data_IF_036119834075
#
_entry.id   IF_036119834075
#
_cell.length_a   1.000
_cell.length_b   1.000
_cell.length_c   1.000
_cell.angle_alpha   90.00
_cell.angle_beta   90.00
_cell.angle_gamma   90.00
#
_symmetry.space_group_name_H-M   'P 1'
#
loop_
_entity.id
_entity.type
_entity.pdbx_description
1 polymer ?
#
# COMPACT_ATOMS: atom_id res chain seq x y z
N UNK A 1 14.73 15.02 23.05
CA UNK A 1 13.72 15.39 22.26
C UNK A 1 13.10 14.01 21.17
N UNK A 2 12.02 13.63 21.03
CA UNK A 2 11.63 12.75 19.98
C UNK A 2 12.21 13.20 18.74
N UNK A 3 13.21 12.40 17.77
CA UNK A 3 13.90 12.45 16.36
C UNK A 3 13.28 10.92 15.41
N UNK A 4 13.19 11.15 14.21
CA UNK A 4 13.16 9.66 13.44
C UNK A 4 13.91 10.11 12.12
N UNK A 5 14.95 9.58 11.76
CA UNK A 5 14.76 9.22 10.46
C UNK A 5 13.85 8.88 9.39
N UNK A 6 13.76 9.73 8.13
CA UNK A 6 12.84 8.83 7.32
C UNK A 6 13.80 8.89 5.64
N UNK A 7 13.63 7.74 5.68
CA UNK A 7 14.11 7.02 4.33
C UNK A 7 13.08 7.54 3.06
N UNK A 8 12.59 7.86 1.83
CA UNK A 8 11.96 8.03 0.82
C UNK A 8 10.85 9.01 1.27
N UNK A 9 10.94 10.16 0.22
CA UNK A 9 10.17 11.45 0.20
C UNK A 9 9.17 11.83 -0.39
N UNK A 10 8.83 10.25 -1.22
CA UNK A 10 7.95 10.23 -2.10
C UNK A 10 6.58 11.06 -1.31
N UNK A 11 5.49 10.11 -1.99
CA UNK A 11 4.18 10.78 -1.91
C UNK A 11 3.52 10.52 -0.30
N UNK A 12 3.98 9.18 0.08
CA UNK A 12 3.49 9.10 1.51
C UNK A 12 4.39 9.26 2.25
N UNK A 13 6.02 9.19 2.18
CA UNK A 13 6.75 9.45 3.14
C UNK A 13 6.88 10.97 3.55
N UNK A 14 7.11 11.74 2.54
CA UNK A 14 6.65 13.19 2.58
C UNK A 14 5.33 13.33 3.84
N UNK A 15 4.46 12.95 3.69
CA UNK A 15 3.16 13.44 4.07
C UNK A 15 3.36 12.40 5.32
N UNK A 16 3.80 11.67 5.84
CA UNK A 16 4.17 10.88 7.37
C UNK A 16 5.25 11.70 7.53
N UNK A 17 6.18 12.28 7.14
CA UNK A 17 7.29 13.26 7.75
C UNK A 17 6.81 14.08 8.05
N UNK A 18 5.59 15.12 7.75
CA UNK A 18 4.80 15.84 7.88
C UNK A 18 4.04 15.60 9.00
N UNK A 19 3.02 15.19 9.37
CA UNK A 19 2.41 14.40 10.65
C UNK A 19 3.63 14.17 11.51
N UNK A 20 4.56 13.59 11.17
CA UNK A 20 5.60 13.82 12.29
C UNK A 20 6.10 15.01 13.30
N UNK A 21 6.21 15.92 12.00
CA UNK A 21 6.35 17.42 12.54
C UNK A 21 5.01 18.17 13.13
N UNK A 22 4.17 17.84 12.64
CA UNK A 22 2.96 18.11 13.58
C UNK A 22 2.44 17.49 14.86
N UNK A 23 3.57 16.78 15.34
CA UNK A 23 3.71 16.29 16.47
C UNK A 23 4.50 16.02 17.18
N UNK A 24 5.34 17.13 16.91
CA UNK A 24 6.74 17.70 17.44
C UNK A 24 7.58 17.04 17.64
N UNK A 25 8.17 16.03 16.95
CA UNK A 25 9.03 15.35 16.23
C UNK A 25 9.87 15.57 15.30
N UNK A 26 11.19 15.76 15.67
CA UNK A 26 12.20 15.87 14.96
C UNK A 26 12.66 15.29 13.72
N UNK A 27 12.20 15.54 12.86
CA UNK A 27 12.63 14.58 11.04
C UNK A 27 13.59 14.94 10.43
N UNK A 28 14.42 14.31 10.34
CA UNK A 28 15.50 13.72 9.33
C UNK A 28 15.00 13.35 8.25
N UNK A 29 15.42 14.04 7.01
CA UNK A 29 14.50 13.16 5.77
C UNK A 29 15.97 12.77 4.58
N UNK A 30 15.98 11.92 4.06
CA UNK A 30 16.72 11.44 3.07
C UNK A 30 15.89 10.82 1.75
N UNK A 31 16.27 11.54 0.72
CA UNK A 31 15.44 10.14 -0.74
C UNK A 31 16.99 10.78 -1.81
N UNK A 32 17.06 8.96 -2.23
CA UNK A 32 18.31 9.26 -3.40
C UNK A 32 17.57 10.23 -4.68
N UNK A 33 16.13 10.29 -4.86
CA UNK A 33 15.65 10.81 -5.89
C UNK A 33 15.09 12.40 -6.01
N UNK A 34 15.36 12.99 -4.51
CA UNK A 34 14.39 14.04 -4.42
C UNK A 34 15.11 15.16 -4.69
N UNK A 35 13.94 15.71 -5.41
CA UNK A 35 14.73 17.36 -5.67
C UNK A 35 13.82 18.65 -4.14
N UNK A 36 14.93 18.51 -3.85
CA UNK A 36 14.76 19.43 -2.63
C UNK A 36 14.20 20.91 -2.62
N UNK A 37 14.09 21.43 -3.82
CA UNK A 37 13.19 22.51 -3.79
C UNK A 37 11.85 22.31 -4.35
N UNK A 38 11.41 20.98 -4.16
CA UNK A 38 9.71 20.81 -3.96
C UNK A 38 9.39 20.37 -2.53
N UNK A 39 10.02 20.81 -1.71
CA UNK A 39 10.02 20.93 -0.31
C UNK A 39 9.48 22.29 0.18
N UNK A 40 8.44 22.29 0.44
CA UNK A 40 8.15 23.37 0.61
C UNK A 40 8.22 23.60 2.48
N UNK A 41 8.39 22.64 3.68
CA UNK A 41 8.50 22.58 4.77
C UNK A 41 9.80 22.63 5.25
N UNK A 42 9.96 24.07 5.71
CA UNK A 42 11.28 24.38 6.94
C UNK A 42 11.43 23.76 8.06
N UNK A 43 10.86 22.66 8.65
CA UNK A 43 10.79 22.33 9.43
C UNK A 43 11.42 20.64 9.56
N UNK A 44 11.05 20.06 8.02
CA UNK A 44 11.78 18.66 7.45
C UNK A 44 13.19 18.64 7.16
N UNK A 45 14.15 18.05 8.11
CA UNK A 45 16.06 18.64 7.65
C UNK A 45 16.18 17.68 6.63
N UNK A 46 16.27 18.19 5.26
CA UNK A 46 16.23 17.27 4.12
C UNK A 46 17.72 17.51 4.06
N UNK A 47 18.42 15.82 4.21
CA UNK A 47 20.27 15.42 3.72
C UNK A 47 20.05 15.22 2.54
N UNK A 48 21.68 14.97 2.16
CA UNK A 48 21.66 14.97 0.92
C UNK A 48 22.51 13.34 0.28
N UNK A 49 23.06 12.43 1.82
CA UNK A 49 23.78 11.36 2.09
C UNK A 49 22.78 10.49 3.17
N UNK A 50 22.75 9.72 3.28
CA UNK A 50 22.30 8.40 4.15
C UNK A 50 23.38 8.21 5.24
N UNK A 51 24.64 8.11 5.08
CA UNK A 51 25.30 8.41 6.04
C UNK A 51 25.20 10.20 6.97
N UNK A 52 24.47 11.15 6.47
CA UNK A 52 24.31 12.18 7.57
C UNK A 52 23.13 11.79 8.30
N UNK A 53 22.27 11.39 7.78
CA UNK A 53 20.78 10.76 8.33
C UNK A 53 21.42 9.83 9.64
N UNK A 54 21.81 9.07 9.56
CA UNK A 54 22.56 8.28 10.16
C UNK A 54 23.35 8.47 11.72
N UNK A 55 24.49 9.69 11.12
CA UNK A 55 25.19 10.54 12.16
C UNK A 55 23.86 11.65 12.75
N UNK A 56 23.18 12.22 12.47
CA UNK A 56 22.12 13.33 12.75
C UNK A 56 21.54 12.57 13.87
N UNK A 57 20.96 11.35 13.82
CA UNK A 57 20.57 10.90 14.72
C UNK A 57 21.19 10.57 15.93
N UNK A 58 20.38 10.77 17.33
CA UNK A 58 20.82 10.09 18.51
C UNK A 58 20.52 8.51 18.98
N UNK A 59 20.96 8.16 19.61
CA UNK A 59 21.12 6.92 19.82
C UNK A 59 20.39 6.41 20.90
N UNK A 60 19.63 5.52 20.88
CA UNK A 60 19.22 4.47 19.75
C UNK A 60 18.18 4.86 18.88
N UNK A 61 19.25 4.98 17.46
CA UNK A 61 18.10 6.07 16.22
C UNK A 61 16.84 5.17 15.85
N UNK A 62 15.95 5.91 14.99
CA UNK A 62 14.71 5.02 14.97
C UNK A 62 14.68 5.65 13.35
N UNK A 63 14.58 4.83 12.57
CA UNK A 63 14.54 5.04 10.91
C UNK A 63 13.77 4.17 10.21
N UNK A 64 12.57 5.21 9.71
CA UNK A 64 11.21 4.80 9.07
C UNK A 64 11.53 4.68 7.22
N UNK A 65 11.11 3.98 7.08
CA UNK A 65 12.08 3.36 5.44
C UNK A 65 10.51 3.74 4.85
N UNK A 66 10.10 4.39 3.44
CA UNK A 66 9.00 4.50 2.71
C UNK A 66 9.36 4.45 1.11
N UNK A 67 10.29 3.00 0.89
CA UNK A 67 10.76 2.75 -0.29
C UNK A 67 10.01 1.57 -0.76
N UNK A 68 9.84 1.51 -2.15
CA UNK A 68 9.43 0.58 -2.59
C UNK A 68 10.27 -0.90 -2.23
N UNK A 69 9.18 -2.16 -2.37
CA UNK A 69 9.40 -3.25 -2.20
C UNK A 69 10.63 -3.91 -2.84
N UNK A 70 11.11 -5.19 -2.44
CA UNK A 70 12.21 -5.99 -3.76
C UNK A 70 13.81 -5.37 -3.27
N UNK A 71 13.79 -4.90 -4.28
CA UNK A 71 15.62 -4.93 -4.77
C UNK A 71 15.82 -3.78 -3.60
N UNK A 72 15.11 -2.86 -4.14
CA UNK A 72 15.51 -1.29 -3.48
C UNK A 72 15.54 -1.59 -1.80
N UNK A 73 14.77 -1.89 -1.41
CA UNK A 73 14.42 -2.52 0.24
C UNK A 73 15.40 -3.18 0.56
N UNK A 74 15.53 -4.61 0.01
CA UNK A 74 16.96 -5.27 -0.12
C UNK A 74 18.11 -4.49 0.12
N UNK A 75 18.63 -3.78 -0.79
CA UNK A 75 19.75 -2.73 -0.89
C UNK A 75 19.90 -1.92 0.58
N UNK A 76 18.66 -1.57 0.84
CA UNK A 76 18.59 0.02 2.00
C UNK A 76 18.96 -0.69 3.04
N UNK A 77 18.37 -2.37 3.78
CA UNK A 77 18.82 -2.90 4.39
C UNK A 77 20.08 -3.01 4.66
N UNK A 78 20.31 -3.52 3.56
CA UNK A 78 21.86 -4.18 3.88
C UNK A 78 22.91 -3.21 4.10
N UNK A 79 22.45 -1.70 3.39
CA UNK A 79 23.29 -0.47 3.64
C UNK A 79 23.43 0.29 5.22
N UNK A 80 21.96 0.55 5.83
CA UNK A 80 21.98 -0.04 6.80
C UNK A 80 22.47 -0.78 7.83
N UNK A 81 22.56 -1.81 7.81
CA UNK A 81 23.14 -3.02 8.69
C UNK A 81 24.25 -2.87 8.81
N UNK A 82 25.46 -2.21 8.17
CA UNK A 82 26.45 -1.71 8.00
C UNK A 82 26.57 0.01 8.24
N UNK A 83 25.80 0.58 8.63
CA UNK A 83 25.94 1.78 9.38
C UNK A 83 25.72 1.85 10.64
N UNK A 84 24.59 1.21 11.06
CA UNK A 84 23.97 1.42 12.05
C UNK A 84 24.86 0.41 13.38
N UNK A 85 24.42 0.90 14.63
CA UNK A 85 24.72 0.02 16.22
C UNK A 85 23.19 -0.58 16.66
N UNK A 86 23.98 -1.68 17.56
CA UNK A 86 23.06 -2.52 18.18
C UNK A 86 22.37 -1.58 18.71
N UNK A 87 21.06 -2.03 19.08
CA UNK A 87 19.81 -1.28 19.76
C UNK A 87 19.21 0.20 18.63
N UNK A 88 19.78 -0.14 17.45
CA UNK A 88 19.02 0.84 16.65
C UNK A 88 18.02 0.26 15.83
N UNK A 89 17.22 0.53 15.67
CA UNK A 89 15.55 0.70 14.84
C UNK A 89 15.35 0.98 13.68
N UNK A 90 15.45 -0.14 13.34
CA UNK A 90 14.60 0.55 11.32
C UNK A 90 13.00 -0.34 11.71
N UNK A 91 12.41 0.77 10.63
CA UNK A 91 10.76 0.28 10.31
C UNK A 91 10.54 0.41 8.96
N UNK A 92 10.08 -0.90 8.37
CA UNK A 92 10.05 -1.26 7.18
C UNK A 92 8.57 -0.80 6.92
N UNK A 93 8.09 0.60 6.67
CA UNK A 93 6.85 1.18 6.54
C UNK A 93 6.28 1.00 5.03
N UNK A 94 7.12 0.40 4.07
CA UNK A 94 6.80 0.27 3.00
C UNK A 94 5.65 -1.17 2.49
N UNK A 95 4.92 -1.72 2.01
CA UNK A 95 4.45 -2.38 1.24
C UNK A 95 5.44 -3.94 0.64
N UNK A 96 6.30 -4.47 1.78
CA UNK A 96 6.72 -5.74 1.65
C UNK A 96 6.21 -6.76 1.87
N UNK A 97 6.72 -7.78 1.01
CA UNK A 97 6.87 -8.92 1.28
C UNK A 97 6.85 -9.24 3.14
N UNK A 98 6.04 -10.13 3.59
CA UNK A 98 5.77 -10.54 4.57
C UNK A 98 7.22 -11.76 4.90
N UNK A 99 7.58 -12.09 4.28
CA UNK A 99 8.84 -13.44 3.71
C UNK A 99 9.93 -12.73 3.85
N UNK A 100 9.82 -11.66 3.29
CA UNK A 100 11.12 -10.73 3.07
C UNK A 100 11.55 -10.53 4.16
N UNK A 101 10.52 -9.39 4.56
CA UNK A 101 10.82 -9.09 6.32
C UNK A 101 11.05 -10.36 6.93
N UNK A 102 10.97 -11.05 7.35
CA UNK A 102 11.26 -12.43 8.26
C UNK A 102 13.17 -12.57 8.23
N UNK A 103 13.26 -12.53 6.46
CA UNK A 103 14.38 -12.90 6.17
C UNK A 103 15.30 -11.69 7.05
N UNK A 104 14.94 -10.27 6.63
CA UNK A 104 15.56 -9.03 6.79
C UNK A 104 15.75 -9.40 8.17
N UNK A 105 14.54 -9.24 9.20
CA UNK A 105 14.74 -9.27 10.48
C UNK A 105 16.18 -10.50 11.00
N UNK A 106 16.11 -11.54 10.60
CA UNK A 106 16.88 -12.19 10.70
C UNK A 106 18.32 -11.51 10.54
N UNK A 107 18.51 -11.50 9.26
CA UNK A 107 19.76 -10.62 8.91
C UNK A 107 20.09 -9.82 9.58
N UNK A 108 19.56 -8.39 9.96
CA UNK A 108 19.86 -7.65 11.22
C UNK A 108 20.10 -7.96 12.52
N UNK A 109 19.14 -9.12 13.05
CA UNK A 109 19.48 -9.80 14.27
C UNK A 109 20.60 -9.63 14.72
N UNK A 110 21.83 -10.54 13.52
CA UNK A 110 23.46 -10.49 13.62
C UNK A 110 23.74 -9.52 14.06
N UNK A 111 23.07 -8.56 13.97
CA UNK A 111 24.04 -7.42 14.41
C UNK A 111 23.43 -6.29 15.70
N UNK A 112 22.42 -7.12 16.10
CA UNK A 112 21.70 -6.56 17.11
C UNK A 112 21.02 -5.12 16.61
N UNK A 113 20.39 -4.93 15.51
CA UNK A 113 19.47 -3.94 14.96
C UNK A 113 18.47 -4.44 15.00
N UNK A 114 17.11 -3.64 15.35
CA UNK A 114 16.09 -4.13 15.52
C UNK A 114 15.41 -4.18 13.96
N UNK A 115 14.61 -4.50 13.47
CA UNK A 115 13.24 -4.79 12.50
C UNK A 115 12.08 -4.50 13.06
N UNK A 116 11.08 -3.77 12.63
CA UNK A 116 9.78 -3.63 12.96
C UNK A 116 9.26 -3.11 11.23
N UNK A 117 7.86 -4.16 11.19
CA UNK A 117 7.48 -3.85 10.10
C UNK A 117 6.17 -3.00 10.50
N UNK A 118 5.92 -2.20 9.38
CA UNK A 118 4.55 -1.30 9.68
C UNK A 118 3.73 -1.01 8.34
N UNK A 119 2.69 -2.15 8.24
CA UNK A 119 1.46 -2.05 6.73
C UNK A 119 0.95 -0.94 7.42
N UNK A 120 0.95 0.13 6.89
CA UNK A 120 0.34 1.90 6.14
C UNK A 120 -1.18 1.24 5.22
N UNK A 121 -2.22 1.99 5.95
CA UNK A 121 -3.29 2.08 5.12
C UNK A 121 -3.74 3.71 5.49
N UNK A 122 -4.59 4.25 4.65
CA UNK A 122 -5.57 5.20 4.69
C UNK A 122 -5.08 6.23 3.32
N UNK A 123 -3.96 5.76 2.26
CA UNK A 123 -3.40 6.57 1.55
C UNK A 123 -2.48 7.62 2.23
N UNK A 124 -2.27 8.59 0.86
CA UNK A 124 -1.43 9.85 1.13
C UNK A 124 -2.40 10.80 2.14
N UNK A 125 -3.54 10.75 2.70
CA UNK A 125 -4.14 11.56 3.18
C UNK A 125 -4.16 10.62 4.77
N UNK A 126 -4.34 9.76 4.81
CA UNK A 126 -4.21 8.87 6.13
C UNK A 126 -2.69 9.11 6.43
N UNK A 127 -1.31 9.04 5.99
CA UNK A 127 -0.11 9.13 6.20
C UNK A 127 -0.10 10.72 6.69
N UNK A 128 -0.69 11.52 6.03
CA UNK A 128 -0.88 12.95 6.46
C UNK A 128 -1.54 13.27 7.57
N UNK A 129 -2.68 12.63 7.89
CA UNK A 129 -3.71 13.30 8.99
C UNK A 129 -4.41 12.07 10.14
N UNK A 130 -3.63 10.90 9.96
CA UNK A 130 -3.57 9.60 10.69
C UNK A 130 -3.89 8.54 10.29
N UNK A 131 -2.79 7.43 9.87
CA UNK A 131 -3.28 6.78 9.37
C UNK A 131 -3.07 5.08 10.19
N UNK A 132 -4.01 3.93 9.57
CA UNK A 132 -3.88 2.83 9.89
C UNK A 132 -2.87 1.88 9.77
N UNK A 133 -2.47 1.68 11.26
CA UNK A 133 -1.17 1.14 11.09
C UNK A 133 -0.96 -0.62 11.97
N UNK A 134 -0.94 -1.75 11.03
CA UNK A 134 -0.97 -2.77 11.61
C UNK A 134 1.19 -3.08 11.70
N UNK A 135 1.59 -3.11 13.11
CA UNK A 135 3.00 -3.15 13.46
C UNK A 135 3.01 -4.66 13.69
N UNK A 136 4.22 -5.42 13.09
CA UNK A 136 4.70 -6.34 13.60
C UNK A 136 5.96 -6.27 14.26
N UNK A 137 7.12 -7.21 15.03
CA UNK A 137 8.44 -6.86 15.80
C UNK A 137 8.48 -7.49 17.25
N UNK A 138 9.61 -6.96 17.33
CA UNK A 138 9.64 -7.86 18.53
C UNK A 138 9.14 -6.55 19.79
N UNK A 139 7.98 -7.76 20.66
CA UNK A 139 7.03 -6.61 21.46
C UNK A 139 7.64 -5.66 22.42
N UNK A 140 9.26 -5.32 22.92
CA UNK A 140 9.31 -4.99 23.55
C UNK A 140 10.58 -3.19 22.90
N UNK A 141 10.40 -4.16 21.58
CA UNK A 141 10.63 -2.95 20.41
C UNK A 141 9.63 -2.05 20.42
N UNK A 142 8.81 -2.63 20.15
CA UNK A 142 7.39 -1.99 19.21
C UNK A 142 7.33 -1.09 20.25
N UNK A 143 6.86 -1.51 21.57
CA UNK A 143 6.79 -0.80 23.36
C UNK A 143 7.55 0.59 23.04
N UNK A 144 9.09 0.68 23.04
CA UNK A 144 9.53 1.05 23.46
C UNK A 144 9.18 2.69 22.24
N UNK A 145 8.69 2.08 21.24
CA UNK A 145 8.69 3.37 20.13
C UNK A 145 7.07 3.35 20.05
N UNK A 146 5.87 3.05 20.80
CA UNK A 146 4.75 2.96 20.25
C UNK A 146 4.22 4.47 20.38
N UNK A 147 4.94 5.31 20.96
CA UNK A 147 4.53 7.07 21.20
C UNK A 147 4.75 7.19 19.50
N UNK A 148 5.12 6.67 18.70
CA UNK A 148 5.36 7.12 17.52
C UNK A 148 4.32 6.23 16.93
N UNK A 149 3.96 5.54 16.86
CA UNK A 149 2.79 4.65 16.18
C UNK A 149 1.18 5.64 16.62
N UNK A 150 1.21 5.92 17.77
CA UNK A 150 -0.10 6.67 18.36
C UNK A 150 -0.21 7.64 17.81
N UNK A 151 1.37 8.81 17.98
CA UNK A 151 1.04 9.57 17.40
C UNK A 151 0.65 10.28 15.72
N UNK A 152 0.90 9.04 15.42
CA UNK A 152 0.77 9.28 13.82
C UNK A 152 -0.66 8.00 13.40
N UNK A 153 -1.37 7.42 14.17
CA UNK A 153 -2.51 7.04 13.60
C UNK A 153 -3.26 7.92 13.76
N UNK A 154 -4.63 7.86 13.28
CA UNK A 154 -5.92 8.15 13.73
C UNK A 154 -6.09 7.48 15.11
N UNK A 155 -7.23 7.83 15.60
CA UNK A 155 -7.51 7.51 16.71
C UNK A 155 -8.50 5.72 16.47
N UNK A 156 -7.56 5.10 17.45
CA UNK A 156 -8.09 3.30 17.50
C UNK A 156 -7.19 2.70 16.29
N UNK A 157 -6.59 3.74 15.32
CA UNK A 157 -5.70 3.70 14.18
C UNK A 157 -4.57 2.08 14.16
N UNK A 158 -4.04 2.43 15.71
CA UNK A 158 -2.72 1.25 15.50
C UNK A 158 -2.96 0.23 16.36
N UNK A 159 -2.39 -0.57 16.07
CA UNK A 159 -2.26 -2.08 16.90
C UNK A 159 -0.45 -2.90 16.73
N UNK A 160 -0.48 -2.96 17.78
CA UNK A 160 0.84 -4.87 17.33
C UNK A 160 -0.08 -5.69 17.44
N UNK A 161 0.65 -6.32 16.26
CA UNK A 161 -0.42 -7.52 15.32
C UNK A 161 0.98 -8.39 15.72
N UNK A 162 1.37 -8.46 15.99
CA UNK A 162 2.51 -9.81 16.38
C UNK A 162 4.02 -10.08 16.21
N UNK A 163 4.61 -10.79 15.97
CA UNK A 163 6.00 -11.27 15.59
C UNK A 163 6.21 -10.16 14.07
N UNK A 164 7.75 -10.41 13.99
CA UNK A 164 8.10 -9.92 12.51
C UNK A 164 7.67 -10.39 11.56
N UNK A 165 7.03 -9.77 10.55
CA UNK A 165 6.70 -9.97 9.66
C UNK A 165 5.19 -9.93 9.32
N UNK A 166 4.42 -9.91 10.72
CA UNK A 166 2.75 -9.88 11.00
C UNK A 166 2.41 -8.82 10.45
N UNK A 167 2.90 -7.60 10.86
CA UNK A 167 2.20 -6.61 10.06
C UNK A 167 2.37 -6.15 8.63
N UNK A 168 2.91 -6.93 8.21
CA UNK A 168 3.13 -6.70 6.39
C UNK A 168 2.15 -7.78 6.27
N UNK A 169 1.77 -9.16 6.66
CA UNK A 169 0.83 -10.22 6.68
C UNK A 169 -0.58 -9.74 6.59
N UNK A 170 -0.57 -8.87 7.51
CA UNK A 170 -1.74 -8.19 7.83
C UNK A 170 -2.16 -7.38 6.79
N UNK A 171 -1.40 -6.49 6.50
CA UNK A 171 -1.16 -5.50 5.56
C UNK A 171 -1.68 -5.92 4.16
N UNK A 172 -0.74 -7.23 3.64
CA UNK A 172 -1.06 -8.00 2.31
C UNK A 172 -2.77 -8.27 2.53
N UNK A 173 -3.37 -8.62 3.33
CA UNK A 173 -4.65 -9.96 3.21
C UNK A 173 -5.74 -8.42 3.35
N UNK A 174 -5.17 -7.23 3.85
CA UNK A 174 -6.36 -6.19 3.93
C UNK A 174 -6.28 -5.50 2.24
N UNK A 175 -5.27 -5.61 1.42
CA UNK A 175 -5.24 -5.08 0.10
C UNK A 175 -5.28 -6.59 -0.44
N UNK A 176 -5.32 -7.38 -0.26
CA UNK A 176 -6.75 -8.67 -0.85
C UNK A 176 -7.85 -8.34 -1.00
N UNK A 177 -8.16 -7.90 0.55
CA UNK A 177 -9.76 -7.47 0.74
C UNK A 177 -9.92 -6.18 0.01
N UNK A 178 -9.34 -5.11 -0.14
CA UNK A 178 -8.92 -4.03 -1.18
C UNK A 178 -9.82 -3.84 -2.56
N UNK A 179 -8.89 -5.04 -3.38
CA UNK A 179 -9.06 -5.41 -3.98
C UNK A 179 -10.54 -6.18 -4.66
N UNK A 180 -10.69 -6.53 -3.84
CA UNK A 180 -12.33 -7.47 -4.18
C UNK A 180 -13.59 -6.23 -3.90
N UNK A 181 -13.06 -5.54 -2.94
CA UNK A 181 -14.47 -4.45 -2.85
C UNK A 181 -14.17 -3.11 -3.96
N UNK A 182 -13.00 -2.77 -4.08
CA UNK A 182 -12.75 -2.23 -5.50
C UNK A 182 -13.72 -3.01 -6.63
N UNK A 183 -13.30 -3.88 -6.80
CA UNK A 183 -13.61 -4.71 -8.12
C UNK A 183 -15.08 -4.61 -7.98
N UNK A 184 -16.04 -5.59 -7.18
CA UNK A 184 -17.22 -5.14 -6.78
C UNK A 184 -17.79 -3.93 -7.08
N UNK A 185 -17.59 -2.62 -6.31
CA UNK A 185 -17.82 -1.32 -6.60
C UNK A 185 -18.19 -1.36 -7.94
N UNK A 186 -17.15 -1.31 -8.93
CA UNK A 186 -16.63 -1.42 -10.29
C UNK A 186 -17.90 -1.93 -10.83
N UNK A 187 -17.60 -3.34 -10.81
CA UNK A 187 -18.50 -4.38 -11.51
C UNK A 187 -20.38 -3.72 -11.23
N UNK A 188 -20.23 -3.04 -10.06
CA UNK A 188 -21.97 -2.42 -9.69
C UNK A 188 -22.03 -0.67 -10.31
N UNK A 189 -21.46 0.07 -10.70
CA UNK A 189 -21.76 0.79 -11.29
C UNK A 189 -21.58 0.25 -12.58
N UNK A 190 -21.18 -0.93 -13.54
CA UNK A 190 -20.94 -1.37 -14.73
C UNK A 190 -22.43 -1.67 -14.68
N UNK A 191 -23.14 -2.08 -13.99
CA UNK A 191 -24.42 -2.61 -14.03
C UNK A 191 -24.99 -1.49 -14.30
N UNK A 192 -24.93 -0.51 -13.53
CA UNK A 192 -25.65 0.46 -13.48
C UNK A 192 -25.76 1.12 -15.18
N UNK A 193 -24.60 1.45 -15.72
CA UNK A 193 -24.41 1.65 -17.25
C UNK A 193 -25.28 1.15 -17.81
N UNK A 194 -25.01 -0.31 -17.58
CA UNK A 194 -25.77 -0.90 -18.99
C UNK A 194 -27.64 -0.88 -18.56
N UNK A 195 -28.06 -0.26 -17.73
CA UNK A 195 -29.63 -0.35 -17.21
C UNK A 195 -30.07 0.41 -18.18
N UNK A 196 -31.41 0.30 -18.34
CA UNK A 196 -32.47 1.12 -19.29
C UNK A 196 -32.51 2.63 -18.38
N UNK A 197 -32.23 2.49 -17.39
CA UNK A 197 -32.69 4.14 -16.30
C UNK A 197 -31.30 5.08 -16.58
N UNK A 198 -32.00 6.27 -16.79
CA UNK A 198 -30.69 7.31 -17.05
C UNK A 198 -30.78 7.77 -15.49
N UNK A 199 -29.55 7.75 -15.30
CA UNK A 199 -28.82 7.85 -13.48
C UNK A 199 -27.70 8.82 -13.83
N UNK A 200 -27.79 9.70 -12.69
CA UNK A 200 -26.63 10.27 -12.28
C UNK A 200 -25.58 9.10 -10.87
N UNK A 201 -24.71 9.02 -11.76
CA UNK A 201 -23.87 8.28 -10.86
C UNK A 201 -22.87 9.02 -9.49
N UNK A 202 -22.93 10.29 -10.10
CA UNK A 202 -22.11 11.23 -8.38
C UNK A 202 -23.46 11.23 -7.58
N UNK A 203 -24.53 11.38 -8.15
CA UNK A 203 -25.62 11.20 -7.18
C UNK A 203 -26.19 9.92 -6.33
N UNK A 204 -26.04 8.96 -6.78
CA UNK A 204 -25.61 7.52 -6.35
C UNK A 204 -24.75 7.30 -5.78
N UNK A 205 -23.45 7.34 -5.97
CA UNK A 205 -22.26 7.23 -5.39
C UNK A 205 -22.25 8.35 -3.80
N UNK A 206 -22.78 9.52 -4.07
CA UNK A 206 -23.24 10.38 -2.81
C UNK A 206 -23.90 9.83 -1.94
N UNK A 207 -24.89 9.14 -2.50
CA UNK A 207 -26.06 8.52 -1.40
C UNK A 207 -25.66 6.94 -0.47
N UNK A 208 -24.83 6.08 -1.09
CA UNK A 208 -23.86 5.18 -0.93
C UNK A 208 -23.13 5.52 -0.38
N UNK A 209 -22.28 6.80 -0.32
CA UNK A 209 -21.04 7.14 0.88
C UNK A 209 -22.08 7.75 1.96
N UNK A 210 -23.11 7.99 2.35
CA UNK A 210 -23.57 8.98 3.18
C UNK A 210 -24.61 7.28 4.07
N UNK A 211 -24.43 7.09 4.86
CA UNK A 211 -25.23 6.03 5.94
C UNK A 211 -25.86 4.85 4.84
N UNK A 212 -25.82 4.33 3.77
CA UNK A 212 -25.43 2.69 3.45
C UNK A 212 -24.82 1.60 4.38
N UNK A 213 -24.85 0.46 3.90
CA UNK A 213 -24.06 -0.53 4.57
C UNK A 213 -22.93 -0.55 3.79
N UNK A 214 -23.21 -0.17 2.66
CA UNK A 214 -21.50 -0.12 1.47
C UNK A 214 -21.03 1.65 1.35
N UNK A 215 -20.95 2.06 2.45
CA UNK A 215 -20.07 3.61 2.80
C UNK A 215 -18.76 3.10 3.26
N UNK A 216 -18.24 4.54 3.06
CA UNK A 216 -16.59 4.06 3.61
C UNK A 216 -15.57 5.12 2.46
N UNK A 217 -14.08 4.39 2.64
CA UNK A 217 -13.45 5.57 2.22
C UNK A 217 -13.30 5.01 0.83
N UNK A 218 -14.09 4.09 0.21
CA UNK A 218 -13.42 3.44 -1.47
C UNK A 218 -14.84 4.00 -1.94
N UNK A 219 -16.02 3.82 -1.23
CA UNK A 219 -17.13 4.63 -1.50
C UNK A 219 -16.82 6.36 -1.79
N UNK A 220 -16.38 7.54 -1.13
CA UNK A 220 -15.61 8.84 -0.73
C UNK A 220 -14.95 8.49 -2.19
N UNK A 221 -14.17 8.12 -2.52
CA UNK A 221 -13.18 8.56 -3.02
C UNK A 221 -14.08 7.85 -4.79
N UNK A 222 -14.81 7.33 -4.89
CA UNK A 222 -15.70 7.20 -6.28
C UNK A 222 -16.02 7.93 -6.24
N UNK A 223 -16.97 8.83 -5.17
CA UNK A 223 -17.47 9.96 -5.36
C UNK A 223 -17.17 10.77 -6.03
N UNK A 224 -15.84 11.24 -5.26
CA UNK A 224 -14.61 12.15 -6.03
C UNK A 224 -14.45 11.97 -7.17
N UNK A 225 -13.65 10.85 -7.74
CA UNK A 225 -14.04 10.60 -9.02
C UNK A 225 -15.02 11.34 -10.11
N UNK A 226 -16.20 10.46 -9.68
CA UNK A 226 -17.41 10.90 -10.22
C UNK A 226 -17.52 12.17 -10.52
N UNK A 227 -17.48 13.08 -9.45
CA UNK A 227 -17.41 14.38 -9.30
C UNK A 227 -16.58 15.21 -10.72
N UNK A 228 -15.54 14.49 -10.51
CA UNK A 228 -14.22 15.17 -11.40
C UNK A 228 -14.93 15.27 -13.31
N UNK A 229 -15.38 13.15 -13.59
CA UNK A 229 -16.08 12.79 -14.53
C UNK A 229 -16.76 11.97 -14.43
N UNK A 230 -18.08 12.31 -14.63
CA UNK A 230 -19.53 11.39 -14.16
C UNK A 230 -19.52 10.41 -15.06
N UNK A 231 -19.13 10.28 -16.39
CA UNK A 231 -18.95 9.28 -17.16
C UNK A 231 -17.29 8.29 -17.04
N UNK A 232 -16.33 9.14 -16.69
CA UNK A 232 -14.95 8.76 -17.03
C UNK A 232 -14.58 8.40 -18.11
N UNK A 233 -14.98 9.42 -19.31
CA UNK A 233 -14.53 9.08 -20.46
C UNK A 233 -13.12 9.64 -21.09
N UNK A 234 -12.22 10.37 -19.80
CA UNK A 234 -11.02 10.35 -20.08
C UNK A 234 -9.83 9.37 -19.46
N UNK A 235 -10.68 8.29 -18.82
CA UNK A 235 -9.67 7.28 -18.34
C UNK A 235 -10.20 5.46 -19.23
N UNK A 236 -8.70 5.49 -19.08
CA UNK A 236 -8.69 3.77 -19.81
C UNK A 236 -8.74 3.08 -18.66
N UNK A 237 -10.03 1.96 -19.27
CA UNK A 237 -10.09 0.81 -18.30
C UNK A 237 -9.10 -0.06 -17.94
N UNK A 238 -7.79 0.08 -17.74
CA UNK A 238 -6.31 -0.27 -17.89
C UNK A 238 -6.09 -0.14 -16.32
N UNK A 239 -6.05 -1.38 -15.58
CA UNK A 239 -5.93 -1.71 -14.19
C UNK A 239 -4.38 -2.51 -13.75
N UNK A 240 -3.77 -1.50 -13.10
CA UNK A 240 -1.87 -2.40 -12.59
C UNK A 240 -2.50 -3.04 -11.26
N UNK A 241 -1.66 -3.90 -11.00
CA UNK A 241 -0.95 -4.48 -9.59
C UNK A 241 0.03 -4.04 -9.29
N UNK A 242 0.34 -4.21 -7.69
CA UNK A 242 1.21 -3.84 -7.30
C UNK A 242 2.10 -5.03 -6.15
N UNK A 243 1.24 -6.06 -6.66
CA UNK A 243 2.19 -7.55 -6.00
C UNK A 243 1.40 -8.02 -5.16
N UNK A 244 0.78 -7.06 -3.92
CA UNK A 244 -0.26 -7.72 -3.02
C UNK A 244 -1.20 -8.50 -2.90
N UNK A 245 -2.26 -8.33 -4.31
CA UNK A 245 -3.29 -9.05 -4.63
C UNK A 245 -2.70 -10.57 -4.82
N UNK A 246 -1.80 -11.02 -5.99
CA UNK A 246 -0.86 -12.09 -5.93
C UNK A 246 -0.49 -12.69 -4.74
N UNK A 247 -0.03 -11.92 -3.77
CA UNK A 247 0.81 -12.64 -2.48
C UNK A 247 0.02 -12.88 -1.70
N UNK A 248 -1.41 -12.57 -1.85
CA UNK A 248 -2.38 -13.18 -0.50
C UNK A 248 -2.86 -14.14 -1.48
N UNK A 249 -3.51 -14.43 -2.79
CA UNK A 249 -3.39 -15.72 -3.06
C UNK A 249 -2.78 -16.76 -3.02
N UNK A 250 -1.52 -16.59 -3.57
CA UNK A 250 0.11 -17.73 -3.06
C UNK A 250 -0.27 -17.88 -1.54
N UNK A 251 -0.24 -16.81 -0.69
CA UNK A 251 -0.27 -17.56 0.70
C UNK A 251 -2.20 -17.95 0.68
N UNK A 252 -2.89 -18.29 0.32
CA UNK A 252 -3.76 -19.34 0.22
C UNK A 252 -4.01 -20.51 -0.33
N UNK A 253 -3.08 -20.23 -1.42
CA UNK A 253 -3.15 -21.73 -1.70
C UNK A 253 -2.03 -22.62 -0.56
N UNK A 254 -1.02 -22.12 -0.12
CA UNK A 254 -0.08 -22.75 0.78
C UNK A 254 -1.05 -22.99 2.13
N UNK A 255 -2.05 -21.86 2.42
CA UNK A 255 -3.10 -22.40 3.87
C UNK A 255 -4.18 -23.49 3.05
N UNK A 256 -4.44 -23.49 1.96
CA UNK A 256 -5.92 -24.62 1.81
C UNK A 256 -6.63 -23.71 1.95
N UNK A 257 -7.06 -22.34 1.67
CA UNK A 257 -7.79 -21.25 2.17
C UNK A 257 -8.45 -21.05 0.75
N UNK A 258 -10.05 -21.18 0.73
CA UNK A 258 -10.71 -20.56 -0.28
C UNK A 258 -11.21 -19.34 -0.21
N UNK A 259 -10.34 -18.20 -1.52
CA UNK A 259 -10.91 -16.86 -1.43
C UNK A 259 -11.22 -16.52 -2.98
N UNK A 260 -12.21 -17.01 -2.83
CA UNK A 260 -12.76 -16.57 -4.84
C UNK A 260 -13.19 -15.52 -5.10
N UNK A 261 -13.43 -14.13 -4.40
CA UNK A 261 -13.62 -13.19 -4.25
C UNK A 261 -11.82 -12.07 -4.82
N UNK A 262 -11.26 -12.46 -3.70
CA UNK A 262 -9.96 -11.71 -3.67
C UNK A 262 -9.30 -12.39 -5.25
N UNK A 263 -9.61 -13.77 -5.54
CA UNK A 263 -8.59 -14.56 -6.59
C UNK A 263 -9.34 -13.61 -8.08
N UNK A 264 -10.59 -13.86 -7.93
CA UNK A 264 -11.48 -13.14 -9.18
C UNK A 264 -11.19 -11.31 -9.33
N UNK A 265 -11.01 -10.71 -8.95
CA UNK A 265 -10.43 -9.48 -8.16
C UNK A 265 -9.08 -9.07 -8.94
N UNK A 266 -8.11 -10.24 -9.05
CA UNK A 266 -7.08 -10.41 -9.28
C UNK A 266 -7.02 -10.50 -10.81
N UNK A 267 -7.94 -11.56 -11.49
CA UNK A 267 -7.56 -11.67 -12.70
C UNK A 267 -8.90 -10.72 -13.38
N UNK A 268 -9.76 -10.22 -13.02
CA UNK A 268 -10.46 -9.28 -13.19
C UNK A 268 -8.93 -7.77 -14.29
N UNK A 269 -8.40 -7.85 -13.29
CA UNK A 269 -7.18 -6.71 -13.58
C UNK A 269 -5.83 -7.37 -14.65
N UNK A 270 -6.12 -8.62 -14.59
CA UNK A 270 -4.86 -8.85 -15.73
C UNK A 270 -5.41 -9.19 -17.00
N UNK A 271 -7.07 -9.16 -16.85
CA UNK A 271 -8.12 -9.56 -18.09
C UNK A 271 -8.38 -7.76 -17.93
N UNK A 272 -8.06 -7.03 -17.69
CA UNK A 272 -7.92 -5.32 -18.06
C UNK A 272 -6.86 -4.74 -19.20
N UNK A 273 -5.80 -5.83 -19.07
CA UNK A 273 -4.37 -5.66 -19.66
C UNK A 273 -4.14 -6.16 -21.24
N UNK A 274 -5.38 -7.59 -21.05
CA UNK A 274 -5.27 -8.31 -21.97
C UNK A 274 -5.43 -7.98 -23.20
N UNK A 275 -4.98 -7.46 -24.17
CA UNK A 275 -5.47 -7.04 -25.70
C UNK A 275 -5.42 -8.31 -26.75
N UNK A 276 -4.78 -9.46 -26.39
CA UNK A 276 -4.83 -10.85 -26.97
C UNK A 276 -6.06 -11.07 -27.14
N UNK A 277 -6.58 -10.99 -26.22
CA UNK A 277 -7.96 -11.89 -26.21
C UNK A 277 -7.98 -13.64 -26.61
N UNK A 278 -7.12 -14.07 -26.46
CA UNK A 278 -6.78 -15.56 -27.11
C UNK A 278 -7.92 -16.31 -26.29
N UNK A 279 -7.86 -16.26 -25.53
CA UNK A 279 -9.01 -17.76 -24.76
C UNK A 279 -10.41 -17.42 -25.93
N UNK A 280 -10.68 -16.20 -25.95
CA UNK A 280 -11.96 -16.01 -26.58
C UNK A 280 -12.20 -16.46 -27.80
N UNK A 281 -10.79 -16.46 -28.64
CA UNK A 281 -10.24 -16.74 -30.12
C UNK A 281 -10.96 -17.94 -29.75
N UNK A 282 -10.00 -18.73 -29.10
CA UNK A 282 -10.24 -20.55 -28.87
C UNK A 282 -11.93 -20.83 -28.64
N UNK A 283 -12.30 -20.29 -27.94
CA UNK A 283 -13.79 -20.70 -27.41
C UNK A 283 -14.47 -20.11 -28.95
N UNK A 284 -14.41 -19.32 -29.71
CA UNK A 284 -14.88 -18.66 -31.25
C UNK A 284 -14.37 -19.96 -31.66
N UNK A 285 -13.33 -20.23 -32.18
CA UNK A 285 -13.13 -21.55 -32.64
C UNK A 285 -13.92 -22.60 -32.83
N UNK A 286 -13.75 -22.99 -31.67
CA UNK A 286 -14.37 -24.18 -31.22
C UNK A 286 -15.57 -24.50 -31.33
N UNK A 287 -16.30 -23.60 -31.30
CA UNK A 287 -17.76 -23.34 -31.47
C UNK A 287 -18.27 -22.93 -33.14
N UNK A 288 -17.15 -22.69 -33.83
CA UNK A 288 -17.65 -22.66 -34.85
C UNK A 288 -17.10 -24.19 -35.19
N UNK A 289 -16.06 -24.56 -35.15
CA UNK A 289 -15.58 -26.17 -35.93
C UNK A 289 -16.85 -26.92 -35.35
N UNK A 290 -17.44 -27.40 -33.51
CA UNK A 290 -18.39 -28.36 -33.65
C UNK A 290 -19.66 -27.78 -34.05
N UNK A 291 -20.35 -26.75 -34.22
CA UNK A 291 -21.78 -26.06 -34.16
C UNK A 291 -21.82 -24.87 -35.57
N UNK A 292 -20.68 -24.84 -36.46
CA UNK A 292 -20.72 -24.17 -37.77
C UNK A 292 -21.21 -22.56 -37.33
N UNK A 293 -21.25 -22.00 -35.36
CA UNK A 293 -21.73 -20.68 -35.21
C UNK A 293 -20.33 -19.85 -35.76
N UNK A 294 -21.00 -18.47 -35.75
CA UNK A 294 -20.24 -17.60 -36.94
C UNK A 294 -19.25 -16.64 -35.83
N UNK A 295 -18.14 -16.96 -36.54
CA UNK A 295 -16.93 -15.96 -36.21
C UNK A 295 -16.94 -14.82 -36.46
N UNK A 296 -16.10 -13.31 -35.73
CA UNK A 296 -16.01 -12.62 -36.56
C UNK A 296 -14.42 -12.44 -36.75
N UNK A 297 -14.35 -11.22 -37.87
CA UNK A 297 -12.86 -11.56 -38.29
C UNK A 297 -11.94 -10.66 -37.64
N UNK A 298 -11.14 -10.01 -37.48
CA UNK A 298 -10.58 -8.86 -37.26
C UNK A 298 -10.76 -8.02 -38.40
N UNK A 299 -11.26 -6.90 -38.57
CA UNK A 299 -10.64 -5.51 -39.60
C UNK A 299 -10.07 -5.61 -39.77
#
# INVERSE_FOLDING_TARGET
VRQVGIIGLGKMGYNLALNMIDNDILVFGYDKFINKDLIENSKLVVLTKLQDLVTSLARPRVIWMMVPSGETTENLIDELGRMLSPNDIIIDGGNSRYTDTIRRYKYLKEFDISLVDCGTSGGVNGARYGASLMVGGDLEVVKSISWLFESLAIKDGYAYIGESGSGHFVKMVHNGIEYGMMQAIGEGFDLLEHSHYELNYKDVARVWANGSIIQGLLMDVTLSALSKDEKLTSIAGRIDDSGEGQWTIEEALKLKVSIPVIAASLFARYKSRDDLLFSEKIVASMRNEFGGHKVYKKK
#
